data_IF_490002314030
#
_entry.id   IF_490002314030
#
_cell.length_a   1.000
_cell.length_b   1.000
_cell.length_c   1.000
_cell.angle_alpha   90.00
_cell.angle_beta   90.00
_cell.angle_gamma   90.00
#
_symmetry.space_group_name_H-M   'P 1'
#
loop_
_entity.id
_entity.type
_entity.pdbx_description
1 polymer ?
#
# COMPACT_ATOMS: atom_id res chain seq x y z
N UNK A 1 42.28 -19.32 53.69
CA UNK A 1 40.89 -18.51 52.96
C UNK A 1 41.67 -17.94 51.62
N UNK A 2 40.84 -18.75 50.82
CA UNK A 2 41.33 -18.15 49.41
C UNK A 2 40.30 -18.72 48.68
N UNK A 3 39.73 -17.87 47.99
CA UNK A 3 39.18 -18.30 46.21
C UNK A 3 38.09 -18.89 45.81
N UNK A 4 36.58 -17.38 45.49
CA UNK A 4 35.68 -18.05 44.80
C UNK A 4 35.14 -16.98 43.95
N UNK A 5 35.69 -15.66 43.30
CA UNK A 5 35.20 -14.85 42.85
C UNK A 5 35.91 -14.90 41.30
N UNK A 6 35.03 -15.63 40.47
CA UNK A 6 35.12 -15.38 38.81
C UNK A 6 34.04 -16.54 38.40
N UNK A 7 32.93 -16.33 38.51
CA UNK A 7 32.27 -17.26 37.45
C UNK A 7 31.38 -16.78 36.90
N UNK A 8 30.83 -15.37 36.63
CA UNK A 8 29.58 -14.53 36.34
C UNK A 8 29.32 -13.62 35.62
N UNK A 9 30.43 -13.15 34.37
CA UNK A 9 30.99 -11.95 33.90
C UNK A 9 30.65 -12.74 32.58
N UNK A 10 30.94 -13.64 32.19
CA UNK A 10 31.37 -14.15 30.74
C UNK A 10 30.34 -15.03 29.69
N UNK A 11 28.84 -15.19 30.22
CA UNK A 11 27.30 -15.35 29.92
C UNK A 11 26.92 -13.98 29.31
N UNK A 12 26.73 -12.74 29.78
CA UNK A 12 26.01 -12.19 29.15
C UNK A 12 26.67 -11.65 28.30
N UNK A 13 28.08 -11.62 27.84
CA UNK A 13 28.32 -10.80 26.46
C UNK A 13 28.35 -11.55 25.07
N UNK A 14 28.35 -13.30 25.71
CA UNK A 14 28.12 -14.27 24.32
C UNK A 14 26.65 -14.08 24.15
N UNK A 15 25.76 -13.98 25.08
CA UNK A 15 23.90 -13.34 24.43
C UNK A 15 23.97 -12.15 23.87
N UNK A 16 24.82 -10.91 23.87
CA UNK A 16 24.62 -10.04 23.31
C UNK A 16 25.29 -9.96 21.71
N UNK A 17 26.32 -10.34 22.17
CA UNK A 17 26.77 -11.22 20.40
C UNK A 17 26.29 -11.73 19.62
N UNK A 18 25.53 -13.34 20.13
CA UNK A 18 24.60 -13.79 19.45
C UNK A 18 23.46 -13.00 18.98
N UNK A 19 22.89 -12.11 19.73
CA UNK A 19 21.69 -11.34 19.26
C UNK A 19 22.03 -10.20 17.86
N UNK A 20 23.09 -9.62 18.19
CA UNK A 20 23.42 -9.01 17.08
C UNK A 20 23.94 -9.31 15.79
N UNK A 21 24.64 -10.62 16.29
CA UNK A 21 25.16 -11.50 15.24
C UNK A 21 23.55 -11.86 13.71
N UNK A 22 22.56 -12.53 15.03
CA UNK A 22 21.43 -13.22 14.94
C UNK A 22 20.79 -11.95 13.57
N UNK A 23 20.71 -10.68 14.09
CA UNK A 23 19.96 -9.51 13.52
C UNK A 23 20.84 -9.20 12.31
N UNK A 24 22.31 -9.28 12.42
CA UNK A 24 23.11 -8.69 11.29
C UNK A 24 22.71 -9.97 9.96
N UNK A 25 22.61 -11.11 10.25
CA UNK A 25 22.20 -12.40 9.40
C UNK A 25 20.88 -11.91 9.10
N UNK A 26 19.82 -11.89 9.53
CA UNK A 26 18.80 -11.02 9.24
C UNK A 26 18.72 -10.41 8.32
N UNK A 27 19.34 -9.28 8.36
CA UNK A 27 19.50 -8.02 7.43
C UNK A 27 20.49 -8.48 5.76
N UNK A 28 21.31 -9.04 5.95
CA UNK A 28 21.80 -9.68 5.06
C UNK A 28 20.93 -10.57 4.18
N UNK A 29 20.26 -11.65 5.14
CA UNK A 29 19.44 -12.38 4.22
C UNK A 29 18.16 -11.61 3.25
N UNK A 30 17.50 -10.51 4.16
CA UNK A 30 16.48 -9.82 3.04
C UNK A 30 17.42 -8.97 2.02
N UNK A 31 18.60 -8.47 2.14
CA UNK A 31 19.89 -7.99 1.06
C UNK A 31 19.77 -8.98 -0.11
N UNK A 32 20.08 -10.17 0.38
CA UNK A 32 20.02 -11.28 -0.72
C UNK A 32 18.94 -11.70 -1.14
N UNK A 33 17.76 -11.98 -0.62
CA UNK A 33 16.60 -12.42 -0.94
C UNK A 33 16.10 -11.04 -1.97
N UNK A 34 16.43 -9.66 -1.67
CA UNK A 34 16.18 -8.90 -2.80
C UNK A 34 17.26 -8.55 -4.13
N UNK A 35 18.09 -9.50 -4.05
CA UNK A 35 19.23 -9.73 -5.40
C UNK A 35 18.65 -10.76 -5.98
N UNK A 36 18.40 -11.47 -5.70
CA UNK A 36 17.56 -12.88 -6.39
C UNK A 36 16.16 -12.65 -6.77
N UNK A 37 15.56 -11.78 -6.28
CA UNK A 37 14.13 -11.76 -7.35
C UNK A 37 14.20 -11.04 -8.47
N UNK A 38 15.26 -11.49 -9.51
CA UNK A 38 15.44 -11.28 -10.76
C UNK A 38 14.43 -12.17 -11.16
N UNK A 39 13.18 -11.69 -11.69
CA UNK A 39 11.86 -12.11 -12.28
C UNK A 39 12.37 -12.04 -13.49
N UNK A 40 12.27 -13.91 -14.21
CA UNK A 40 12.66 -14.03 -15.26
C UNK A 40 12.10 -13.40 -16.52
N UNK A 41 13.45 -12.95 -17.18
CA UNK A 41 12.75 -12.01 -18.52
C UNK A 41 12.56 -12.27 -19.46
N UNK A 42 10.82 -11.92 -19.47
CA UNK A 42 10.50 -11.88 -20.59
C UNK A 42 10.12 -13.20 -21.65
N UNK A 43 10.23 -14.59 -21.18
CA UNK A 43 10.68 -15.74 -21.75
C UNK A 43 9.03 -16.28 -21.94
N UNK A 44 8.02 -16.18 -20.81
CA UNK A 44 6.78 -16.83 -20.65
C UNK A 44 5.84 -15.47 -20.63
N UNK A 45 5.65 -14.38 -21.15
CA UNK A 45 4.89 -13.40 -21.17
C UNK A 45 4.35 -13.79 -22.65
N UNK A 46 2.89 -15.11 -22.56
CA UNK A 46 2.18 -15.08 -23.68
C UNK A 46 1.30 -13.67 -24.26
N UNK A 47 2.33 -12.90 -25.12
CA UNK A 47 1.51 -11.59 -25.96
C UNK A 47 0.73 -10.65 -24.80
N UNK A 48 1.47 -10.19 -23.84
CA UNK A 48 1.08 -8.96 -23.56
C UNK A 48 1.17 -7.96 -24.25
N UNK A 49 0.35 -7.32 -24.41
CA UNK A 49 0.07 -6.04 -25.23
C UNK A 49 0.97 -4.70 -24.84
N UNK A 50 1.57 -4.33 -25.69
CA UNK A 50 2.48 -3.20 -24.74
C UNK A 50 1.96 -1.68 -24.03
N UNK A 51 0.79 -1.58 -24.61
CA UNK A 51 -0.05 -0.57 -24.02
C UNK A 51 -0.60 -0.93 -22.65
N UNK A 52 -0.72 -2.24 -22.33
CA UNK A 52 -1.37 -2.72 -20.65
C UNK A 52 0.10 -2.57 -20.10
N UNK A 53 1.23 -2.98 -20.44
CA UNK A 53 2.33 -3.04 -19.91
C UNK A 53 3.17 -1.17 -19.16
N UNK A 54 2.87 -0.86 -20.86
CA UNK A 54 3.00 1.06 -20.25
C UNK A 54 1.90 1.68 -19.33
N UNK A 55 0.56 0.79 -19.71
CA UNK A 55 -0.71 1.74 -18.87
C UNK A 55 0.23 0.84 -16.85
N UNK A 56 0.27 -0.57 -16.79
CA UNK A 56 0.79 -0.66 -15.46
C UNK A 56 2.13 -0.07 -14.78
N UNK A 57 2.82 0.28 -15.74
CA UNK A 57 4.61 1.20 -15.21
C UNK A 57 4.27 2.64 -15.38
N UNK A 58 2.57 3.03 -15.59
CA UNK A 58 2.71 4.68 -15.80
C UNK A 58 1.85 4.79 -14.08
N UNK A 59 1.05 3.81 -14.11
CA UNK A 59 0.12 3.45 -12.72
C UNK A 59 0.92 3.61 -11.53
N UNK A 60 2.13 2.37 -11.66
CA UNK A 60 3.27 2.12 -10.69
C UNK A 60 3.88 2.88 -9.99
N UNK A 61 4.35 3.59 -11.10
CA UNK A 61 5.62 4.77 -10.80
C UNK A 61 5.05 6.39 -10.41
N UNK A 62 4.05 6.61 -11.61
CA UNK A 62 3.64 8.07 -11.30
C UNK A 62 3.52 8.41 -9.82
N UNK A 63 2.80 7.78 -9.03
CA UNK A 63 2.43 7.94 -7.60
C UNK A 63 3.54 8.28 -6.40
N UNK A 64 4.84 7.73 -6.85
CA UNK A 64 6.07 7.64 -6.04
C UNK A 64 6.10 9.00 -5.71
N UNK A 65 6.33 9.85 -6.88
CA UNK A 65 7.25 11.44 -6.70
C UNK A 65 6.03 11.71 -5.48
N UNK A 66 5.02 11.53 -5.62
CA UNK A 66 3.70 12.23 -4.64
C UNK A 66 4.39 11.78 -3.36
N UNK A 67 4.20 10.48 -2.90
CA UNK A 67 4.36 9.98 -1.86
C UNK A 67 6.09 10.02 -1.01
N UNK A 68 6.78 10.39 -2.14
CA UNK A 68 8.10 10.53 -1.78
C UNK A 68 7.99 12.04 -0.99
N UNK A 69 7.67 12.98 -1.61
CA UNK A 69 7.02 14.33 -1.56
C UNK A 69 6.77 14.85 -0.38
N UNK A 70 5.25 13.62 0.38
CA UNK A 70 5.00 13.61 1.64
C UNK A 70 5.74 12.80 2.67
N UNK A 71 6.55 12.23 2.33
CA UNK A 71 7.35 11.21 3.23
C UNK A 71 8.69 11.88 3.27
N UNK A 72 9.35 12.29 2.96
CA UNK A 72 10.96 12.75 3.06
C UNK A 72 10.62 14.49 3.61
N UNK A 73 9.78 14.88 2.52
CA UNK A 73 9.35 16.65 3.22
C UNK A 73 8.51 16.77 3.39
N UNK A 74 7.31 16.59 4.27
CA UNK A 74 6.07 16.63 4.65
C UNK A 74 6.12 17.91 4.57
N UNK A 75 6.74 19.19 5.05
CA UNK A 75 6.47 20.56 5.41
C UNK A 75 7.43 21.44 4.73
N UNK A 76 8.05 21.01 3.06
CA UNK A 76 8.35 21.90 2.45
C UNK A 76 7.18 22.49 1.46
N UNK A 77 7.64 23.84 0.83
CA UNK A 77 6.93 24.50 0.13
C UNK A 77 6.23 24.00 -0.92
N UNK A 78 7.19 22.79 -1.65
CA UNK A 78 6.90 22.37 -2.48
C UNK A 78 5.52 20.84 -2.65
N UNK A 79 5.71 19.87 -1.75
CA UNK A 79 5.40 19.38 -0.94
C UNK A 79 3.57 19.96 -0.52
N UNK A 80 3.82 21.08 -0.01
CA UNK A 80 2.40 22.31 0.72
C UNK A 80 1.73 22.43 -0.73
N UNK A 81 2.44 23.04 -1.61
CA UNK A 81 1.60 23.63 -3.27
C UNK A 81 1.41 22.26 -3.84
N UNK A 82 1.61 21.23 -3.95
CA UNK A 82 1.62 20.16 -4.66
C UNK A 82 0.69 18.95 -4.22
N UNK A 83 0.95 18.86 -2.94
CA UNK A 83 -0.21 18.42 -2.10
C UNK A 83 -1.78 18.95 -1.68
N UNK A 84 -1.67 19.73 -1.16
CA UNK A 84 -2.35 21.02 -1.16
C UNK A 84 -3.37 21.75 -2.13
N UNK A 85 -3.37 21.13 -3.32
CA UNK A 85 -3.60 20.76 -4.37
C UNK A 85 -4.72 19.21 -4.77
N UNK A 86 -5.84 19.72 -5.76
CA UNK A 86 -6.30 18.22 -6.40
C UNK A 86 -5.70 17.67 -7.17
N UNK A 87 -4.46 18.37 -8.08
CA UNK A 87 -3.49 18.02 -8.86
C UNK A 87 -3.24 16.52 -9.00
N UNK A 88 -2.86 16.21 -7.74
CA UNK A 88 -2.10 14.21 -7.74
C UNK A 88 -2.90 13.66 -7.45
N UNK A 89 -4.55 13.51 -7.11
CA UNK A 89 -5.42 12.81 -6.93
C UNK A 89 -5.94 12.54 -8.54
N UNK A 90 -6.38 14.28 -9.27
CA UNK A 90 -6.80 13.64 -10.83
C UNK A 90 -5.76 13.26 -11.33
N UNK A 91 -4.53 13.56 -11.32
CA UNK A 91 -3.40 12.57 -12.36
C UNK A 91 -3.41 11.59 -11.58
N UNK A 92 -3.82 10.58 -10.61
CA UNK A 92 -3.86 9.07 -10.89
C UNK A 92 -5.34 8.55 -10.89
N UNK A 93 -6.05 9.86 -10.63
CA UNK A 93 -7.56 9.37 -11.07
C UNK A 93 -7.54 8.98 -12.87
N UNK A 94 -6.90 10.01 -13.48
CA UNK A 94 -7.21 10.42 -15.16
C UNK A 94 -5.87 9.26 -15.09
N UNK A 95 -5.12 8.61 -15.09
CA UNK A 95 -4.06 7.49 -14.90
C UNK A 95 -5.32 5.83 -14.97
N UNK A 96 -6.05 6.35 -13.74
CA UNK A 96 -7.06 4.97 -13.94
C UNK A 96 -8.25 4.93 -15.00
N UNK A 97 -8.38 6.09 -15.22
CA UNK A 97 -9.25 5.90 -16.87
C UNK A 97 -8.83 5.97 -17.68
N UNK A 98 -7.82 5.97 -17.78
CA UNK A 98 -7.08 5.81 -19.15
C UNK A 98 -7.14 4.69 -19.68
N UNK A 99 -6.16 3.41 -17.91
CA UNK A 99 -6.46 2.30 -17.86
C UNK A 99 -7.76 1.39 -18.21
N UNK A 100 -9.01 2.65 -17.98
CA UNK A 100 -10.13 1.76 -17.94
C UNK A 100 -10.34 1.74 -19.65
N UNK A 101 -10.07 2.68 -20.34
CA UNK A 101 -10.30 3.05 -21.55
C UNK A 101 -9.17 2.10 -22.43
N UNK A 102 -7.99 1.86 -22.29
CA UNK A 102 -7.16 0.53 -22.49
C UNK A 102 -7.86 -0.51 -22.47
N UNK A 103 -8.37 -0.87 -21.38
CA UNK A 103 -9.19 -2.39 -21.02
C UNK A 103 -10.70 -2.42 -21.47
N UNK A 104 -11.39 -1.39 -21.88
CA UNK A 104 -12.03 -1.35 -22.91
C UNK A 104 -12.63 -1.59 -24.19
N UNK A 105 -10.90 -1.56 -24.91
CA UNK A 105 -10.62 -1.46 -26.05
C UNK A 105 -9.86 -2.73 -26.86
N UNK A 106 -10.03 -3.75 -25.54
CA UNK A 106 -9.74 -5.22 -25.82
C UNK A 106 -10.65 -6.18 -26.06
N UNK A 107 -10.16 -6.66 -27.24
CA UNK A 107 -11.06 -7.93 -27.78
C UNK A 107 -11.69 -8.94 -26.45
N UNK A 108 -12.99 -9.03 -26.25
CA UNK A 108 -13.33 -9.99 -25.48
C UNK A 108 -13.65 -8.94 -24.00
N UNK A 109 -13.50 -7.66 -23.73
CA UNK A 109 -13.72 -7.12 -22.88
C UNK A 109 -15.25 -6.86 -21.79
N UNK A 110 -16.28 -7.18 -22.61
CA UNK A 110 -17.55 -7.36 -22.27
C UNK A 110 -18.04 -9.02 -21.92
N UNK A 111 -17.37 -9.96 -22.18
CA UNK A 111 -17.02 -11.48 -21.82
C UNK A 111 -16.57 -10.96 -20.33
N UNK A 112 -15.04 -10.50 -20.63
CA UNK A 112 -14.44 -10.09 -18.65
C UNK A 112 -15.46 -9.28 -17.84
N UNK A 113 -15.66 -8.38 -18.30
CA UNK A 113 -16.96 -7.74 -17.34
C UNK A 113 -18.08 -8.41 -16.89
N UNK A 114 -18.77 -9.25 -17.89
CA UNK A 114 -19.42 -9.98 -17.06
C UNK A 114 -19.13 -11.35 -16.49
N UNK A 115 -18.03 -11.71 -15.86
CA UNK A 115 -17.34 -12.15 -14.87
C UNK A 115 -17.47 -11.86 -13.52
N UNK A 116 -17.57 -10.34 -13.64
CA UNK A 116 -17.64 -9.90 -12.38
C UNK A 116 -18.99 -10.17 -11.54
N UNK A 117 -19.99 -11.00 -12.00
CA UNK A 117 -21.35 -10.63 -11.99
C UNK A 117 -21.19 -12.50 -10.79
N UNK A 118 -20.17 -13.06 -11.54
CA UNK A 118 -19.98 -14.34 -10.65
C UNK A 118 -19.51 -13.75 -8.95
N UNK A 119 -18.85 -12.67 -8.42
CA UNK A 119 -18.31 -11.87 -7.52
C UNK A 119 -19.90 -11.34 -6.94
N UNK A 120 -20.70 -11.10 -7.21
CA UNK A 120 -21.87 -10.47 -6.61
C UNK A 120 -23.18 -10.93 -6.89
N UNK A 121 -23.22 -12.48 -7.29
CA UNK A 121 -24.43 -12.73 -7.34
C UNK A 121 -24.91 -12.70 -6.67
N UNK A 122 -26.74 -12.44 -6.84
CA UNK A 122 -27.84 -12.13 -5.85
C UNK A 122 -28.55 -13.60 -5.30
N UNK A 123 -28.25 -14.46 -6.31
CA UNK A 123 -28.85 -16.16 -5.78
C UNK A 123 -28.25 -16.59 -4.38
N UNK A 124 -27.05 -16.04 -4.03
CA UNK A 124 -26.73 -16.74 -2.90
C UNK A 124 -27.26 -15.76 -1.64
N UNK A 125 -27.57 -16.34 -0.85
CA UNK A 125 -28.31 -15.66 0.45
C UNK A 125 -27.15 -14.82 1.40
N UNK A 126 -27.30 -13.71 1.84
CA UNK A 126 -26.25 -12.77 2.61
C UNK A 126 -25.50 -13.28 3.49
N UNK A 127 -25.95 -14.13 4.15
CA UNK A 127 -25.49 -14.88 5.38
C UNK A 127 -24.78 -16.21 5.27
N UNK A 128 -24.71 -17.16 4.08
CA UNK A 128 -23.91 -17.79 3.73
C UNK A 128 -22.40 -17.45 3.16
N UNK A 129 -21.92 -16.16 2.68
CA UNK A 129 -21.12 -15.75 3.17
C UNK A 129 -19.89 -15.68 3.89
N UNK A 130 -20.49 -15.72 5.45
CA UNK A 130 -19.72 -15.36 6.55
C UNK A 130 -19.10 -17.36 7.36
N UNK A 131 -19.72 -18.13 6.35
CA UNK A 131 -19.35 -19.69 7.07
C UNK A 131 -18.02 -20.08 6.31
N UNK A 132 -17.89 -19.65 5.06
CA UNK A 132 -16.56 -20.06 4.21
C UNK A 132 -17.00 -20.85 3.22
N UNK A 133 -18.20 -21.41 3.11
CA UNK A 133 -18.85 -22.70 2.92
C UNK A 133 -18.78 -21.99 1.69
N UNK A 134 -19.14 -20.83 0.77
CA UNK A 134 -19.41 -20.07 -0.55
C UNK A 134 -18.41 -20.07 -0.91
N UNK A 135 -17.93 -20.47 -2.09
CA UNK A 135 -16.44 -20.45 -2.80
C UNK A 135 -16.70 -18.96 -4.07
N UNK A 136 -17.89 -19.03 -4.58
CA UNK A 136 -18.32 -18.29 -6.06
C UNK A 136 -17.69 -16.79 -6.13
N UNK A 137 -17.49 -15.88 -5.02
CA UNK A 137 -17.08 -14.73 -5.39
C UNK A 137 -15.60 -14.79 -5.63
N UNK A 138 -14.79 -15.55 -4.52
CA UNK A 138 -13.27 -15.86 -4.06
C UNK A 138 -13.01 -16.57 -5.70
N UNK A 139 -13.42 -17.76 -5.85
CA UNK A 139 -13.41 -18.52 -7.55
C UNK A 139 -13.30 -16.73 -8.71
N UNK A 140 -14.70 -16.44 -9.07
CA UNK A 140 -15.11 -15.43 -9.64
C UNK A 140 -13.87 -14.33 -9.70
N UNK A 141 -13.78 -14.00 -8.62
CA UNK A 141 -12.70 -12.65 -8.58
C UNK A 141 -11.25 -13.67 -8.97
N UNK A 142 -10.69 -14.49 -8.92
CA UNK A 142 -9.79 -15.23 -9.36
C UNK A 142 -9.75 -15.52 -10.43
N UNK A 143 -10.81 -15.99 -11.48
CA UNK A 143 -11.17 -15.76 -12.74
C UNK A 143 -10.50 -14.44 -14.13
N UNK A 144 -10.78 -13.67 -13.11
CA UNK A 144 -10.66 -12.07 -13.50
C UNK A 144 -9.36 -11.70 -13.75
N UNK A 145 -8.63 -12.04 -12.44
CA UNK A 145 -6.99 -11.98 -12.50
C UNK A 145 -6.21 -12.60 -13.10
N UNK A 146 -6.50 -13.80 -13.93
CA UNK A 146 -5.83 -13.92 -15.49
C UNK A 146 -5.84 -13.08 -16.05
N UNK A 147 -6.50 -12.23 -16.39
CA UNK A 147 -6.65 -10.98 -17.43
C UNK A 147 -5.44 -9.65 -16.87
N UNK A 148 -4.61 -9.84 -17.68
CA UNK A 148 -3.85 -8.58 -17.54
C UNK A 148 -4.41 -7.55 -17.52
N UNK A 149 -5.33 -7.04 -18.55
CA UNK A 149 -6.21 -6.50 -18.60
C UNK A 149 -6.76 -5.77 -16.87
N UNK A 150 -6.81 -6.67 -16.49
CA UNK A 150 -7.93 -6.66 -15.22
C UNK A 150 -7.20 -5.79 -14.52
N UNK A 151 -6.10 -7.03 -14.19
CA UNK A 151 -4.99 -6.53 -12.93
C UNK A 151 -4.30 -5.27 -13.53
N UNK A 152 -4.05 -4.75 -14.54
CA UNK A 152 -3.84 -3.55 -14.04
C UNK A 152 -4.91 -2.20 -13.87
N UNK A 153 -5.71 -2.54 -13.97
CA UNK A 153 -7.12 -1.30 -13.47
C UNK A 153 -7.11 -1.91 -12.25
N UNK A 154 -7.17 -2.73 -11.73
CA UNK A 154 -7.47 -3.35 -10.15
C UNK A 154 -6.14 -2.61 -9.64
N UNK A 155 -4.92 -2.60 -9.94
CA UNK A 155 -3.67 -2.24 -9.71
C UNK A 155 -3.36 -0.84 -9.45
N UNK A 156 -4.34 0.13 -10.92
CA UNK A 156 -3.77 1.49 -11.26
C UNK A 156 -5.29 2.07 -10.17
N UNK A 157 -6.47 1.11 -9.59
CA UNK A 157 -7.68 1.40 -8.58
C UNK A 157 -6.68 1.67 -7.29
N UNK A 158 -6.51 1.20 -6.91
CA UNK A 158 -6.05 0.44 -5.63
C UNK A 158 -4.68 1.51 -5.16
N UNK A 159 -3.97 1.86 -6.20
CA UNK A 159 -3.20 3.28 -6.04
C UNK A 159 -3.69 4.62 -5.72
N UNK A 160 -4.32 4.63 -6.44
CA UNK A 160 -5.07 5.90 -6.85
C UNK A 160 -5.64 6.22 -5.71
N UNK A 161 -6.87 5.08 -4.38
CA UNK A 161 -7.01 5.50 -3.63
C UNK A 161 -6.43 5.68 -2.05
N UNK A 162 -4.99 4.63 -2.48
CA UNK A 162 -4.09 4.78 -1.60
C UNK A 162 -2.99 6.21 -1.31
N UNK A 163 -3.21 6.97 -2.40
CA UNK A 163 -2.76 8.13 -2.90
C UNK A 163 -3.48 8.74 -2.31
N UNK A 164 -5.26 9.13 -2.48
CA UNK A 164 -6.10 9.81 -1.91
C UNK A 164 -6.09 9.94 -0.63
N UNK A 165 -6.23 8.95 0.13
CA UNK A 165 -5.63 8.22 1.64
C UNK A 165 -4.72 8.83 1.93
N UNK A 166 -3.64 8.86 1.50
CA UNK A 166 -2.13 9.28 2.17
C UNK A 166 -2.30 11.03 1.63
N UNK A 167 -2.62 11.36 1.33
CA UNK A 167 -3.31 12.60 0.80
C UNK A 167 -3.81 13.51 1.91
N UNK A 168 -4.91 12.78 2.08
CA UNK A 168 -5.98 13.05 3.23
C UNK A 168 -5.24 13.15 4.85
N UNK A 169 -4.38 12.15 4.83
CA UNK A 169 -3.48 11.86 6.13
C UNK A 169 -2.92 13.05 6.57
N UNK A 170 -1.67 13.19 5.29
CA UNK A 170 -0.77 14.36 5.19
C UNK A 170 -1.63 15.77 5.78
N UNK A 171 -2.85 16.27 4.86
CA UNK A 171 -3.33 17.65 5.05
C UNK A 171 -3.86 17.62 7.04
N UNK A 172 -4.11 16.38 7.36
CA UNK A 172 -4.59 16.46 8.68
C UNK A 172 -4.06 16.24 9.67
N UNK A 173 -2.49 15.66 9.62
CA UNK A 173 -1.44 15.27 9.86
C UNK A 173 -0.79 16.80 9.98
N UNK A 174 -0.67 17.55 8.50
CA UNK A 174 0.06 19.03 8.95
C UNK A 174 -0.47 19.61 9.47
N UNK A 175 -1.99 19.66 9.82
CA UNK A 175 -2.60 21.07 10.14
C UNK A 175 -3.01 20.37 11.75
N UNK A 176 -2.61 19.29 12.55
CA UNK A 176 -3.12 19.23 13.39
C UNK A 176 -1.67 18.88 14.34
N UNK A 177 -0.64 18.88 13.54
CA UNK A 177 0.55 18.17 13.77
C UNK A 177 0.34 16.82 14.58
N UNK A 178 -0.16 15.80 14.22
CA UNK A 178 0.01 14.10 14.49
C UNK A 178 0.82 14.35 14.12
N UNK A 179 1.94 13.46 15.45
CA UNK A 179 3.82 12.68 14.91
C UNK A 179 3.43 11.60 14.39
N UNK A 180 4.39 10.96 13.78
CA UNK A 180 4.23 9.48 13.01
C UNK A 180 3.83 9.51 11.80
N UNK A 181 3.65 10.67 10.83
CA UNK A 181 3.12 10.64 9.67
C UNK A 181 3.37 9.90 9.21
N UNK A 182 4.94 10.02 8.99
CA UNK A 182 6.18 9.13 7.30
C UNK A 182 5.85 7.79 7.87
N UNK A 183 5.93 7.04 9.33
CA UNK A 183 5.82 5.86 8.80
C UNK A 183 4.26 5.47 8.57
N UNK A 184 3.21 6.21 9.08
CA UNK A 184 1.77 5.42 8.71
C UNK A 184 1.50 6.09 7.10
N UNK A 185 2.26 6.90 6.52
CA UNK A 185 2.38 7.42 5.17
C UNK A 185 3.34 6.00 4.62
N UNK A 186 4.15 5.76 4.94
CA UNK A 186 4.92 4.54 4.38
C UNK A 186 4.45 3.22 4.32
N UNK A 187 3.61 2.99 5.53
CA UNK A 187 2.88 1.57 5.64
C UNK A 187 1.46 1.40 4.76
N UNK A 188 0.97 3.09 4.78
CA UNK A 188 -0.31 3.44 3.51
C UNK A 188 0.27 2.75 1.92
N UNK A 189 1.52 3.12 1.61
CA UNK A 189 1.86 3.22 0.63
C UNK A 189 2.63 1.47 -0.14
N UNK A 190 2.82 0.96 1.21
CA UNK A 190 3.08 -0.68 0.87
C UNK A 190 1.84 -1.36 1.10
N UNK A 191 0.71 -1.53 1.72
CA UNK A 191 -0.44 -1.92 2.41
C UNK A 191 -1.65 -1.27 2.12
N UNK A 192 -1.72 -0.18 2.39
CA UNK A 192 -2.84 0.51 1.92
C UNK A 192 -3.52 0.78 3.21
N UNK A 193 -4.86 -0.05 3.69
CA UNK A 193 -5.95 0.46 4.46
C UNK A 193 -5.15 0.29 5.81
N UNK A 194 -4.45 -0.54 6.45
CA UNK A 194 -3.63 -0.53 7.34
C UNK A 194 -2.43 0.39 7.83
N UNK A 195 -2.11 1.16 6.93
CA UNK A 195 -1.46 2.83 6.91
C UNK A 195 -2.61 3.66 7.93
N UNK A 196 -3.38 3.46 7.46
CA UNK A 196 -4.92 4.16 8.01
C UNK A 196 -5.46 3.85 9.53
N UNK A 197 -5.31 2.48 9.71
CA UNK A 197 -5.43 2.04 11.34
C UNK A 197 -4.36 2.55 12.15
N UNK A 198 -3.44 2.35 11.70
CA UNK A 198 -1.61 2.78 12.35
C UNK A 198 -2.05 4.77 12.43
N UNK A 199 -2.60 5.18 11.25
CA UNK A 199 -2.71 6.54 11.97
C UNK A 199 -3.72 6.91 13.01
N UNK A 200 -4.93 6.95 13.16
CA UNK A 200 -5.90 6.63 13.89
C UNK A 200 -5.41 6.28 15.18
N UNK A 201 -4.67 5.16 15.85
CA UNK A 201 -4.12 4.87 16.69
C UNK A 201 -3.07 5.77 17.25
N UNK A 202 -2.75 6.31 16.10
CA UNK A 202 -1.29 7.68 16.88
C UNK A 202 -1.86 8.57 17.14
N UNK A 203 -3.39 8.97 16.41
CA UNK A 203 -4.02 10.40 16.84
C UNK A 203 -4.71 9.87 18.02
N UNK A 204 -5.12 9.06 18.32
CA UNK A 204 -5.55 8.69 19.85
C UNK A 204 -4.62 8.57 20.78
N UNK A 205 -3.62 8.04 20.78
CA UNK A 205 -2.39 7.95 21.40
C UNK A 205 -1.62 9.04 21.77
N UNK A 206 -1.57 10.12 20.94
CA UNK A 206 -0.88 11.46 21.09
C UNK A 206 -1.17 12.28 21.50
N UNK A 207 -3.21 12.25 21.84
CA UNK A 207 -4.13 13.17 22.61
C UNK A 207 -4.54 14.17 21.16
N UNK A 208 -4.80 13.74 20.13
CA UNK A 208 -5.15 14.29 19.33
C UNK A 208 -6.37 14.30 18.43
N UNK A 209 -7.30 13.38 19.15
CA UNK A 209 -8.30 12.78 18.76
C UNK A 209 -8.66 12.12 17.34
N UNK A 210 -9.80 11.62 17.49
CA UNK A 210 -10.15 11.16 15.88
C UNK A 210 -10.74 12.36 14.96
N UNK A 211 -10.21 12.36 13.71
CA UNK A 211 -10.50 12.97 13.07
C UNK A 211 -12.11 12.87 12.55
N UNK A 212 -13.14 13.94 12.28
CA UNK A 212 -12.54 15.54 12.20
C UNK A 212 -12.90 15.74 14.01
N UNK A 213 -11.55 16.68 14.40
CA UNK A 213 -11.64 16.90 16.20
C UNK A 213 -11.69 18.00 15.70
N UNK A 214 -13.16 18.68 16.71
CA UNK A 214 -13.75 19.39 16.83
C UNK A 214 -13.00 20.63 17.27
N UNK A 215 -11.69 21.06 17.16
CA UNK A 215 -10.42 22.07 17.38
C UNK A 215 -10.46 23.43 16.50
N UNK A 216 -11.42 23.10 15.89
CA UNK A 216 -11.84 24.14 14.86
C UNK A 216 -12.90 25.19 14.57
N UNK A 217 -13.55 24.69 15.83
CA UNK A 217 -14.32 26.06 16.03
C UNK A 217 -14.38 27.49 16.72
N UNK A 218 -13.47 28.49 15.30
CA UNK A 218 -12.87 29.31 15.69
C UNK A 218 -12.25 30.53 14.44
N UNK A 219 -13.23 31.22 13.99
CA UNK A 219 -12.81 32.21 13.06
C UNK A 219 -12.78 31.95 11.54
N UNK A 220 -14.23 32.48 10.63
CA UNK A 220 -14.09 32.80 9.51
C UNK A 220 -15.84 32.67 9.13
#
# INVERSE_FOLDING_TARGET
VASSRGHRETSASSSASASTATAVASVATLASAATTLAIPDAANAAEVLPSIVASFNLATFTPQAFWLLMILAPESVVTRVVMGSWVPVLIATGIHVFVDGVGFTQPGALEEAAKFGAVFDPSIPPWSWADGSVTGPLVGFQSMLENPNFVTEEWAHVLAWDLFVGRWMWLDATARGVPLLGPSLLLTNFTGPPGLIQYFIVCVLSGKGLPPSDGGGGGG
#
